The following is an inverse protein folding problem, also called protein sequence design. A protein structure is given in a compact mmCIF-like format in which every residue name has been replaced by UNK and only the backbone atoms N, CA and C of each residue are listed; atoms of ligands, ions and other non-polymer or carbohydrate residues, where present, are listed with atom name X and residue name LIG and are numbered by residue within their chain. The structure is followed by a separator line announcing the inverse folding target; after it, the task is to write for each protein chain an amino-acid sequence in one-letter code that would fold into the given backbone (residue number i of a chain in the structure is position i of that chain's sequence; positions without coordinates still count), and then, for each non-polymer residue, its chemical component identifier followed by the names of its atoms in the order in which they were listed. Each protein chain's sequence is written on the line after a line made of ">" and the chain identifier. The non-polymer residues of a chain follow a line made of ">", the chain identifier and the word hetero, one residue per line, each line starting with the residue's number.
data_IF_370648290462
#
_entry.id   IF_370648290462
#
_cell.length_a   1.000
_cell.length_b   1.000
_cell.length_c   1.000
_cell.angle_alpha   90.00
_cell.angle_beta   90.00
_cell.angle_gamma   90.00
#
_symmetry.space_group_name_H-M   'P 1'
#
loop_
_entity.id
_entity.type
_entity.pdbx_description
1 polymer ?
#
# COMPACT_ATOMS: atom_id res chain seq x y z
N UNK A 1 -19.17 -4.57 10.55
CA UNK A 1 -17.56 -4.07 10.25
C UNK A 1 -16.76 -4.85 9.49
N UNK A 2 -16.15 -4.48 8.58
CA UNK A 2 -15.55 -5.10 7.10
C UNK A 2 -13.78 -4.59 6.94
N UNK A 3 -13.35 -5.67 6.50
CA UNK A 3 -12.20 -5.46 6.24
C UNK A 3 -11.54 -5.61 4.74
N UNK A 4 -10.77 -4.49 4.35
CA UNK A 4 -10.81 -4.05 3.14
C UNK A 4 -8.86 -4.36 2.79
N UNK A 5 -8.80 -5.14 1.72
CA UNK A 5 -7.57 -6.07 1.20
C UNK A 5 -6.83 -4.60 0.30
N UNK A 6 -6.21 -4.01 0.67
CA UNK A 6 -5.86 -2.56 -0.27
C UNK A 6 -4.15 -3.40 -0.88
N UNK A 7 -4.45 -3.68 -2.03
CA UNK A 7 -3.12 -4.42 -2.96
C UNK A 7 -2.29 -2.83 -3.16
N UNK A 8 -0.97 -3.02 -2.75
CA UNK A 8 -0.30 -1.80 -2.81
C UNK A 8 1.42 -1.95 -2.45
N UNK A 9 1.94 -0.96 -2.45
CA UNK A 9 3.37 -1.05 -2.19
C UNK A 9 4.65 -1.34 -3.57
N UNK A 10 5.59 -1.27 -3.45
CA UNK A 10 6.72 -1.32 -4.56
C UNK A 10 6.62 -2.45 -5.21
N UNK A 11 6.77 -2.37 -6.67
CA UNK A 11 6.93 -4.29 -7.09
C UNK A 11 7.67 -3.83 -8.81
N UNK A 12 7.51 -4.77 -9.34
CA UNK A 12 8.28 -4.70 -11.07
C UNK A 12 7.89 -3.86 -11.67
N UNK A 13 7.33 -2.74 -11.52
CA UNK A 13 6.37 -1.71 -12.21
C UNK A 13 7.32 -0.38 -11.65
N UNK A 14 8.05 -0.49 -10.84
CA UNK A 14 8.77 0.58 -9.95
C UNK A 14 9.83 0.25 -8.98
N UNK A 15 10.28 -0.67 -8.84
CA UNK A 15 11.55 -1.01 -8.28
C UNK A 15 12.33 -1.77 -8.51
N UNK A 16 13.69 -2.18 -8.36
CA UNK A 16 14.28 -2.85 -8.98
C UNK A 16 15.41 -3.32 -8.00
N UNK A 17 15.74 -4.62 -7.02
CA UNK A 17 15.25 -5.43 -7.44
C UNK A 17 13.77 -5.42 -6.89
N UNK A 18 12.76 -6.50 -6.58
CA UNK A 18 11.41 -6.24 -6.12
C UNK A 18 11.79 -6.97 -4.75
N UNK A 19 10.99 -6.43 -3.35
CA UNK A 19 11.32 -6.99 -2.01
C UNK A 19 10.99 -7.84 -1.98
N UNK A 20 11.72 -8.94 -0.54
CA UNK A 20 12.01 -10.25 -0.65
C UNK A 20 11.30 -10.60 0.69
N UNK A 21 10.75 -11.57 1.37
CA UNK A 21 10.07 -11.88 2.41
C UNK A 21 11.18 -12.69 3.04
N UNK A 22 12.41 -13.21 3.88
CA UNK A 22 13.18 -13.71 4.29
C UNK A 22 12.52 -15.23 4.81
N UNK A 23 13.17 -16.52 5.30
CA UNK A 23 13.30 -17.68 5.76
C UNK A 23 12.67 -17.31 7.33
N UNK A 24 12.74 -16.31 7.99
CA UNK A 24 11.62 -15.97 9.29
C UNK A 24 10.76 -15.19 9.07
N UNK A 25 10.08 -14.59 8.14
CA UNK A 25 9.07 -14.30 7.53
C UNK A 25 9.43 -12.20 7.60
N UNK A 26 10.67 -12.27 7.61
CA UNK A 26 10.59 -10.20 7.96
C UNK A 26 10.85 -10.30 6.41
N UNK A 27 10.67 -8.67 6.31
CA UNK A 27 10.57 -7.98 5.15
C UNK A 27 11.36 -6.52 5.52
N UNK A 28 11.66 -5.61 3.90
CA UNK A 28 11.30 -3.88 4.20
C UNK A 28 10.29 -3.91 3.38
N UNK A 29 9.82 -2.90 4.25
CA UNK A 29 8.39 -1.73 3.43
C UNK A 29 9.43 -1.32 2.60
N UNK A 30 9.24 -1.13 1.47
CA UNK A 30 9.49 -0.34 0.14
C UNK A 30 8.69 0.11 -0.33
N UNK A 31 8.09 1.68 -0.27
CA UNK A 31 7.38 2.53 -0.70
C UNK A 31 8.16 2.68 -2.43
N UNK A 32 6.49 2.91 -3.33
CA UNK A 32 7.08 3.64 -4.38
C UNK A 32 7.96 4.47 -4.75
N UNK A 33 8.33 5.25 -5.87
CA UNK A 33 9.25 6.25 -5.83
C UNK A 33 8.01 7.00 -6.35
N UNK A 34 8.30 8.38 -5.70
CA UNK A 34 7.27 9.61 -5.91
C UNK A 34 7.59 9.72 -7.43
N UNK A 35 6.56 10.37 -7.85
CA UNK A 35 6.21 11.14 -9.59
C UNK A 35 6.59 12.16 -10.06
N UNK A 36 6.86 12.80 -9.17
CA UNK A 36 6.25 14.31 -8.99
C UNK A 36 7.13 15.19 -7.99
N UNK A 37 6.74 16.95 -7.88
CA UNK A 37 6.79 17.66 -6.89
C UNK A 37 6.34 16.91 -5.46
N UNK A 38 6.59 17.05 -4.44
CA UNK A 38 6.62 17.01 -3.29
C UNK A 38 7.05 17.46 -1.89
N UNK A 39 6.62 17.26 -0.90
CA UNK A 39 7.22 17.97 0.32
C UNK A 39 7.52 17.15 1.41
N UNK A 40 7.72 15.44 0.57
CA UNK A 40 8.18 14.74 1.75
C UNK A 40 9.34 14.80 1.98
N UNK A 41 9.73 15.03 3.17
CA UNK A 41 11.40 14.81 3.39
C UNK A 41 12.11 13.43 3.11
N UNK A 42 11.03 12.67 3.27
CA UNK A 42 11.64 10.93 3.13
C UNK A 42 11.82 10.80 1.62
N UNK A 43 13.77 10.02 1.54
CA UNK A 43 14.07 9.83 0.51
C UNK A 43 14.64 8.18 0.88
N UNK A 44 15.08 7.44 -0.66
CA UNK A 44 14.91 6.31 0.36
C UNK A 44 16.81 6.05 0.64
N UNK A 45 17.52 6.84 0.61
CA UNK A 45 18.84 7.60 1.64
C UNK A 45 18.53 7.60 2.76
N UNK A 46 17.36 8.62 3.39
CA UNK A 46 16.98 8.69 4.95
C UNK A 46 16.37 7.82 5.76
N UNK A 47 15.38 6.54 4.87
CA UNK A 47 14.60 5.98 5.50
C UNK A 47 15.55 4.66 6.52
N UNK A 48 15.68 4.60 7.27
CA UNK A 48 16.42 3.39 7.46
C UNK A 48 16.07 2.05 7.32
N UNK A 49 16.59 0.76 7.13
CA UNK A 49 16.23 -0.31 6.74
C UNK A 49 16.28 -0.84 8.35
N UNK A 50 14.58 -2.08 8.31
CA UNK A 50 13.97 -2.17 9.67
C UNK A 50 15.20 -3.26 10.02
N UNK A 51 15.96 -3.91 9.21
CA UNK A 51 16.65 -5.23 9.18
C UNK A 51 17.91 -5.20 8.93
N UNK A 52 18.87 -5.20 9.59
CA UNK A 52 20.22 -4.68 9.28
C UNK A 52 20.36 -3.31 9.36
N UNK A 53 22.02 -3.27 8.37
CA UNK A 53 22.87 -1.80 8.95
C UNK A 53 22.20 -0.92 7.08
N UNK A 54 22.49 0.33 7.38
CA UNK A 54 21.80 1.34 6.27
C UNK A 54 20.62 1.60 5.67
N UNK A 55 20.65 2.25 4.68
CA UNK A 55 19.04 2.86 4.40
C UNK A 55 18.40 2.05 3.09
N UNK A 56 17.23 2.53 2.46
CA UNK A 56 16.73 1.75 1.93
C UNK A 56 16.95 1.82 0.53
N UNK A 57 17.93 2.69 0.19
CA UNK A 57 18.45 2.95 -1.00
C UNK A 57 19.44 1.55 -1.38
N UNK A 58 19.94 0.96 -0.09
CA UNK A 58 21.24 0.10 -0.12
C UNK A 58 20.45 -0.82 -0.80
N UNK A 59 19.35 -1.52 -0.44
CA UNK A 59 18.33 -2.61 -1.31
C UNK A 59 17.90 -2.46 -2.82
N UNK A 60 17.96 -1.41 -3.46
CA UNK A 60 17.53 -0.71 -4.35
C UNK A 60 18.40 -0.26 -5.31
N UNK A 61 18.49 -1.05 -6.60
CA UNK A 61 19.72 -0.78 -8.16
C UNK A 61 19.03 0.10 -9.20
N UNK A 62 17.60 0.30 -8.93
CA UNK A 62 16.97 1.11 -9.27
C UNK A 62 15.62 1.52 -9.73
N UNK A 63 14.91 2.66 -9.53
CA UNK A 63 14.12 2.68 -9.69
C UNK A 63 12.89 3.42 -10.96
N UNK A 64 11.79 3.70 -10.70
CA UNK A 64 11.08 3.80 -12.19
C UNK A 64 9.47 5.04 -11.51
N UNK A 65 10.28 6.35 -11.59
CA UNK A 65 9.15 6.85 -10.94
C UNK A 65 8.06 6.76 -12.16
N UNK A 66 6.38 6.69 -11.77
CA UNK A 66 5.33 7.08 -12.91
C UNK A 66 5.27 5.76 -13.49
N UNK A 67 6.07 4.51 -13.84
CA UNK A 67 6.32 3.05 -13.76
C UNK A 67 5.78 3.13 -15.80
N UNK A 68 6.33 4.27 -16.07
CA UNK A 68 6.26 4.53 -17.63
C UNK A 68 7.54 4.83 -18.03
N UNK A 69 8.01 5.59 -17.57
CA UNK A 69 9.96 6.31 -17.72
C UNK A 69 11.11 5.46 -17.88
N UNK A 70 11.89 5.88 -17.63
CA UNK A 70 13.79 5.38 -18.06
C UNK A 70 13.89 5.06 -16.15
N UNK A 71 14.85 4.03 -15.94
CA UNK A 71 14.80 3.60 -14.55
C UNK A 71 16.24 4.56 -14.10
N UNK A 72 15.59 5.05 -13.11
CA UNK A 72 16.96 5.59 -12.40
C UNK A 72 17.51 4.50 -11.54
N UNK A 73 19.20 4.54 -11.95
CA UNK A 73 19.88 3.40 -11.70
C UNK A 73 21.60 4.00 -11.39
N UNK A 74 21.34 5.72 -11.26
CA UNK A 74 22.30 6.17 -10.36
C UNK A 74 22.31 5.95 -8.98
N UNK A 75 23.25 5.50 -8.14
CA UNK A 75 23.11 5.22 -6.44
C UNK A 75 23.09 6.40 -5.66
N UNK A 76 23.43 7.82 -6.45
CA UNK A 76 22.98 9.20 -5.74
C UNK A 76 21.59 9.51 -6.13
N UNK A 77 21.53 9.71 -7.22
CA UNK A 77 19.55 9.78 -7.46
C UNK A 77 18.71 8.85 -7.16
N UNK A 78 19.14 7.74 -7.24
CA UNK A 78 17.85 6.62 -5.95
C UNK A 78 18.24 7.20 -5.01
N UNK A 79 19.05 7.45 -4.42
CA UNK A 79 19.79 7.94 -2.61
C UNK A 79 18.80 8.86 -2.30
N UNK A 80 18.66 10.30 -3.07
CA UNK A 80 18.15 11.41 -2.92
C UNK A 80 16.34 11.50 -3.40
N UNK A 81 16.15 10.37 -3.77
CA UNK A 81 14.76 9.93 -4.76
C UNK A 81 13.63 10.23 -3.39
N UNK A 82 12.55 11.45 -3.56
CA UNK A 82 11.67 11.21 -2.37
C UNK A 82 10.38 9.74 -2.76
N UNK A 83 10.26 9.05 -1.76
CA UNK A 83 9.21 8.44 -1.47
C UNK A 83 7.96 8.60 -1.65
N UNK A 84 7.11 7.87 -1.87
CA UNK A 84 5.63 8.17 -1.90
C UNK A 84 5.14 7.16 -1.13
N UNK A 85 5.06 7.49 0.19
CA UNK A 85 4.53 6.63 1.30
C UNK A 85 2.69 6.55 1.92
N UNK A 86 2.31 5.33 0.22
CA UNK A 86 1.03 5.03 0.83
C UNK A 86 1.04 3.88 0.23
N UNK A 87 0.46 3.27 1.73
CA UNK A 87 -0.11 3.95 2.99
C UNK A 87 1.19 4.66 3.53
N UNK A 88 1.08 5.10 4.61
CA UNK A 88 2.00 5.82 5.39
C UNK A 88 1.73 4.84 6.68
N UNK A 89 2.43 3.81 6.86
CA UNK A 89 1.71 2.89 8.41
C UNK A 89 2.46 3.55 9.69
N UNK A 90 3.27 4.43 9.54
CA UNK A 90 3.82 5.10 10.81
C UNK A 90 3.01 6.33 11.27
N UNK A 91 2.60 7.07 10.47
CA UNK A 91 0.78 7.78 11.12
C UNK A 91 -0.34 6.76 10.61
N UNK A 92 -0.18 6.53 10.16
CA UNK A 92 -1.39 5.57 10.13
C UNK A 92 -2.43 6.59 8.74
N UNK A 93 -2.13 6.73 7.64
CA UNK A 93 -2.72 7.43 6.53
C UNK A 93 -2.79 6.82 5.38
N UNK A 94 -3.70 6.80 4.38
CA UNK A 94 -3.98 6.11 3.27
C UNK A 94 -4.79 6.89 2.41
N UNK A 95 -4.34 7.55 1.36
CA UNK A 95 -4.38 7.63 -0.05
C UNK A 95 -4.71 7.16 -1.11
N UNK A 96 -5.99 6.91 -1.78
CA UNK A 96 -6.11 6.32 -3.53
C UNK A 96 -6.72 6.93 -4.32
N UNK A 97 -6.70 6.75 -5.80
CA UNK A 97 -6.94 7.39 -6.05
C UNK A 97 -8.21 6.10 -7.47
N UNK A 98 -8.12 5.32 -7.67
CA UNK A 98 -8.25 3.88 -8.84
C UNK A 98 -9.74 4.18 -8.23
N UNK A 99 -10.55 3.65 -9.16
CA UNK A 99 -12.18 4.06 -9.07
C UNK A 99 -12.67 3.08 -8.27
N UNK A 100 -12.31 1.43 -8.50
CA UNK A 100 -12.81 0.49 -7.58
C UNK A 100 -12.17 0.53 -6.62
N UNK A 101 -11.42 1.23 -6.12
CA UNK A 101 -10.98 1.07 -4.52
C UNK A 101 -11.80 2.61 -3.85
N UNK A 102 -11.78 3.62 -4.67
CA UNK A 102 -12.21 4.62 -4.10
C UNK A 102 -13.84 4.37 -3.24
N UNK A 103 -14.38 3.77 -4.30
CA UNK A 103 -15.90 3.53 -3.91
C UNK A 103 -15.95 1.85 -2.72
N UNK A 104 -14.82 1.31 -2.19
CA UNK A 104 -14.87 0.47 -1.56
C UNK A 104 -14.46 0.96 -0.25
N UNK A 105 -13.44 1.87 -0.35
CA UNK A 105 -13.04 2.78 0.48
C UNK A 105 -14.17 3.96 0.92
N UNK A 106 -14.36 4.21 0.75
CA UNK A 106 -15.36 5.29 0.88
C UNK A 106 -16.85 4.78 1.56
N UNK A 107 -16.87 3.24 1.38
CA UNK A 107 -17.90 2.65 2.21
C UNK A 107 -17.56 2.64 3.94
N UNK A 108 -16.21 2.79 3.88
CA UNK A 108 -15.78 2.52 5.45
C UNK A 108 -16.25 2.91 6.58
N UNK A 109 -16.32 2.55 7.83
CA UNK A 109 -16.74 3.07 8.57
C UNK A 109 -15.56 3.38 10.36
N UNK A 110 -16.24 3.83 10.96
CA UNK A 110 -14.81 4.19 11.89
C UNK A 110 -14.96 2.61 12.81
N UNK A 111 -14.03 2.05 13.08
CA UNK A 111 -13.50 0.52 13.39
C UNK A 111 -12.87 -0.46 12.55
N UNK A 112 -13.64 0.04 11.05
CA UNK A 112 -13.10 -1.34 10.31
C UNK A 112 -11.72 -1.03 9.91
N UNK A 113 -11.04 -1.95 8.82
CA UNK A 113 -9.81 -2.25 8.64
C UNK A 113 -9.67 -1.95 7.25
N UNK A 114 -8.51 -1.52 7.32
CA UNK A 114 -7.17 -1.67 5.64
C UNK A 114 -6.34 -2.04 6.18
N UNK A 115 -5.86 -3.08 5.33
CA UNK A 115 -4.92 -4.01 5.48
C UNK A 115 -4.60 -3.87 3.82
N UNK A 116 -2.80 -3.91 4.18
CA UNK A 116 -1.79 -3.09 2.49
C UNK A 116 -1.46 -4.62 2.78
N UNK A 117 -1.23 -5.32 1.16
CA UNK A 117 -0.63 -6.05 0.65
C UNK A 117 0.21 -5.81 -0.61
N UNK A 118 1.10 -6.47 -0.49
CA UNK A 118 2.56 -6.39 -1.98
C UNK A 118 2.87 -7.65 -2.64
N UNK A 119 3.86 -7.58 -3.43
CA UNK A 119 4.21 -8.55 -3.81
C UNK A 119 5.39 -8.28 -3.51
N UNK A 120 5.62 -9.86 -3.23
CA UNK A 120 7.28 -9.86 -2.83
C UNK A 120 7.77 -11.43 -2.85
N UNK A 121 8.96 -11.53 -3.46
CA UNK A 121 9.58 -12.58 -3.36
C UNK A 121 10.01 -13.68 -2.22
N UNK A 122 9.35 -14.51 -2.14
CA UNK A 122 9.21 -15.33 -1.53
C UNK A 122 10.81 -15.95 -0.53
N UNK A 123 11.09 -16.84 0.14
CA UNK A 123 12.58 -17.24 0.74
C UNK A 123 12.42 -18.71 -0.20
N UNK A 124 11.59 -19.34 -0.48
CA UNK A 124 11.56 -20.59 -1.49
C UNK A 124 12.22 -20.68 -2.37
N UNK A 125 11.98 -19.85 -3.36
CA UNK A 125 12.21 -19.32 -4.61
C UNK A 125 11.77 -17.92 -5.12
N UNK A 126 12.53 -17.35 -6.23
CA UNK A 126 12.02 -16.29 -6.91
C UNK A 126 10.77 -15.81 -7.40
N UNK A 127 9.88 -16.94 -6.97
CA UNK A 127 8.13 -16.97 -7.71
C UNK A 127 7.90 -15.69 -6.28
N UNK A 128 7.25 -14.77 -6.89
CA UNK A 128 6.45 -13.10 -6.03
C UNK A 128 5.39 -14.32 -5.54
N UNK A 129 5.19 -13.66 -4.43
CA UNK A 129 3.75 -14.30 -3.73
C UNK A 129 3.24 -12.84 -3.32
N UNK A 130 2.12 -12.60 -3.01
CA UNK A 130 1.13 -11.82 -2.02
C UNK A 130 1.19 -11.83 -0.25
N UNK A 131 1.76 -10.82 0.01
CA UNK A 131 1.64 -10.56 1.44
C UNK A 131 1.46 -9.93 2.36
N UNK A 132 0.32 -9.96 3.08
CA UNK A 132 0.28 -8.98 3.67
C UNK A 132 1.23 -8.53 4.60
N UNK A 133 1.74 -7.39 4.54
CA UNK A 133 2.63 -6.33 5.90
C UNK A 133 2.23 -5.03 6.60
N UNK A 134 0.90 -4.74 6.66
CA UNK A 134 0.85 -3.91 7.55
C UNK A 134 -1.04 -3.86 7.31
N UNK A 135 -1.17 -2.56 8.21
CA UNK A 135 -2.96 -2.47 8.41
C UNK A 135 -2.84 -1.29 9.09
N UNK A 136 -3.99 -0.54 9.35
CA UNK A 136 -4.50 0.27 9.75
C UNK A 136 -6.17 0.22 10.41
N UNK A 137 -6.48 0.46 11.54
CA UNK A 137 -7.92 0.63 12.23
C UNK A 137 -8.51 2.06 11.41
N UNK A 138 -9.83 1.99 10.92
CA UNK A 138 -10.35 3.57 10.56
C UNK A 138 -10.47 4.43 11.49
N UNK A 139 -10.24 5.36 11.68
CA UNK A 139 -10.02 6.31 13.03
C UNK A 139 -11.76 6.81 12.80
N UNK A 140 -12.45 7.05 11.45
CA UNK A 140 -13.39 8.04 10.96
C UNK A 140 -13.27 8.02 9.87
N UNK A 141 -14.96 8.32 8.93
CA UNK A 141 -15.35 7.58 7.78
C UNK A 141 -14.40 8.40 6.54
N UNK A 142 -13.75 7.67 5.69
CA UNK A 142 -12.79 8.17 4.87
C UNK A 142 -13.48 9.43 4.26
N UNK A 143 -12.69 10.73 3.34
CA UNK A 143 -13.17 11.67 2.72
C UNK A 143 -12.63 11.70 1.53
N UNK A 144 -14.19 11.99 0.61
CA UNK A 144 -13.45 11.63 -0.76
C UNK A 144 -13.45 12.71 -1.65
N UNK A 145 -12.39 13.06 -1.99
CA UNK A 145 -12.17 14.64 -2.27
C UNK A 145 -12.55 14.35 -4.24
N UNK A 146 -13.36 15.16 -5.01
CA UNK A 146 -13.89 14.52 -5.88
C UNK A 146 -13.55 15.90 -6.93
N UNK A 147 -13.52 15.58 -8.14
CA UNK A 147 -12.73 16.82 -9.16
C UNK A 147 -14.21 17.84 -8.94
N UNK A 148 -13.62 19.28 -9.28
CA UNK A 148 -14.33 20.05 -8.91
C UNK A 148 -15.12 20.63 -7.83
N UNK A 149 -14.22 20.00 -6.54
CA UNK A 149 -14.64 20.77 -5.15
C UNK A 149 -13.74 21.94 -4.91
N UNK A 150 -14.12 22.97 -4.36
CA UNK A 150 -13.76 23.51 -3.76
C UNK A 150 -12.50 23.97 -2.99
N UNK A 151 -11.41 24.63 -3.49
CA UNK A 151 -9.64 24.68 -3.54
C UNK A 151 -9.56 24.78 -1.78
N UNK A 152 -9.99 25.42 -0.98
CA UNK A 152 -10.81 25.44 0.44
C UNK A 152 -10.89 24.57 0.96
N UNK A 153 -11.85 23.90 0.55
CA UNK A 153 -12.36 22.54 1.18
C UNK A 153 -11.75 21.27 0.91
N UNK A 154 -10.55 21.12 -0.17
CA UNK A 154 -9.51 20.37 0.00
C UNK A 154 -8.68 20.84 0.67
N UNK A 155 -8.05 21.64 0.58
CA UNK A 155 -6.96 22.20 1.69
C UNK A 155 -7.11 22.35 3.10
N UNK A 156 -8.67 22.15 3.56
CA UNK A 156 -8.82 21.83 4.89
C UNK A 156 -8.59 20.14 5.25
N UNK A 157 -9.26 19.46 4.31
CA UNK A 157 -9.15 18.07 4.36
C UNK A 157 -7.55 17.35 4.29
N UNK A 158 -7.24 18.04 3.09
CA UNK A 158 -4.99 17.49 3.27
C UNK A 158 -4.43 18.46 4.46
N UNK A 159 -4.70 19.38 4.99
CA UNK A 159 -4.30 20.47 6.26
C UNK A 159 -4.47 19.15 7.70
N UNK A 160 -5.43 18.83 8.06
CA UNK A 160 -6.09 17.54 8.63
C UNK A 160 -5.05 16.18 8.80
N UNK A 161 -4.40 16.04 7.53
CA UNK A 161 -3.78 14.84 7.19
C UNK A 161 -2.16 15.06 6.55
N UNK A 162 -1.76 15.70 7.41
CA UNK A 162 -0.21 16.28 6.60
C UNK A 162 0.73 15.54 5.95
N UNK A 163 0.63 13.82 6.63
CA UNK A 163 1.38 13.06 6.84
C UNK A 163 0.39 11.99 5.40
N UNK A 164 -0.35 11.96 4.74
CA UNK A 164 -0.92 11.90 3.46
C UNK A 164 0.15 12.21 2.46
N UNK A 165 1.10 11.14 1.63
CA UNK A 165 0.98 11.27 0.19
C UNK A 165 0.16 12.17 -0.87
N UNK A 166 -0.98 12.26 -0.86
CA UNK A 166 -1.44 12.96 -1.61
C UNK A 166 -1.38 14.30 -1.43
N UNK A 167 -1.19 14.94 0.49
CA UNK A 167 -1.24 16.24 0.98
C UNK A 167 0.12 16.63 0.97
N UNK A 168 1.06 16.19 0.95
CA UNK A 168 2.66 16.29 0.49
C UNK A 168 2.50 17.18 -0.74
N UNK A 169 2.25 16.01 -2.12
CA UNK A 169 2.01 16.62 -3.06
C UNK A 169 1.27 17.52 -3.59
N UNK A 170 -0.33 18.03 -2.64
CA UNK A 170 -0.74 19.11 -3.24
C UNK A 170 -0.03 20.13 -2.03
N UNK A 171 0.32 20.30 -0.97
CA UNK A 171 1.71 21.36 -0.73
C UNK A 171 2.40 22.07 -1.51
N UNK A 172 3.17 20.50 -1.93
CA UNK A 172 4.21 21.58 -3.65
C UNK A 172 3.34 21.79 -4.37
N UNK A 173 2.75 21.45 -5.22
CA UNK A 173 2.48 21.48 -6.26
C UNK A 173 1.14 22.60 -7.05
N UNK A 174 0.03 22.76 -5.47
CA UNK A 174 -1.11 23.56 -5.39
C UNK A 174 -2.17 23.00 -5.74
N UNK A 175 -2.37 21.69 -6.48
CA UNK A 175 -3.47 20.97 -7.01
C UNK A 175 -3.58 19.75 -6.34
N UNK A 176 -4.19 18.18 -6.35
CA UNK A 176 -4.37 17.29 -6.35
C UNK A 176 -3.96 16.73 -8.03
N UNK A 177 -2.30 16.12 -8.12
CA UNK A 177 -2.27 15.40 -9.30
C UNK A 177 -3.37 15.22 -10.46
N UNK A 178 -4.88 14.30 -9.47
CA UNK A 178 -5.63 13.84 -9.96
C UNK A 178 -7.19 14.57 -10.47
N UNK A 179 -6.84 15.85 -10.12
CA UNK A 179 -7.63 16.90 -10.58
C UNK A 179 -7.10 17.97 -11.33
N UNK A 180 -5.82 17.53 -11.46
CA UNK A 180 -4.95 18.29 -12.73
C UNK A 180 -5.10 18.23 -13.90
N UNK A 181 -5.55 19.13 -14.60
CA UNK A 181 -5.66 19.03 -16.02
C UNK A 181 -3.98 19.23 -16.93
N UNK A 182 -2.76 19.26 -15.96
CA UNK A 182 -2.04 19.17 -16.76
C UNK A 182 -0.63 17.91 -17.05
N UNK A 183 -1.52 17.16 -15.65
CA UNK A 183 -1.19 15.87 -15.27
C UNK A 183 -1.91 14.70 -15.93
N UNK A 184 -3.79 14.96 -15.84
CA UNK A 184 -4.58 14.04 -16.93
C UNK A 184 -5.74 14.28 -17.20
N UNK A 185 -6.03 13.87 -18.65
CA UNK A 185 -7.26 14.11 -19.34
C UNK A 185 -8.33 13.24 -18.64
N UNK A 186 -7.94 12.81 -17.35
CA UNK A 186 -9.40 12.03 -16.69
C UNK A 186 -9.33 12.38 -15.63
N UNK A 187 -9.70 13.41 -14.83
CA UNK A 187 -9.52 13.55 -13.67
C UNK A 187 -10.30 12.34 -12.36
N UNK A 188 -10.08 12.27 -11.58
CA UNK A 188 -10.51 10.95 -10.48
C UNK A 188 -10.45 11.13 -9.30
N UNK A 189 -11.51 10.91 -8.69
CA UNK A 189 -11.65 11.40 -7.29
C UNK A 189 -10.40 10.40 -6.16
N UNK A 190 -9.96 11.29 -5.01
CA UNK A 190 -9.14 10.52 -4.43
C UNK A 190 -9.61 10.15 -2.90
N UNK A 191 -9.68 9.57 -2.62
CA UNK A 191 -9.84 8.92 -0.85
C UNK A 191 -8.95 9.34 0.22
N UNK A 192 -9.42 9.83 0.90
CA UNK A 192 -8.45 9.98 2.30
C UNK A 192 -8.80 9.25 3.69
N UNK A 193 -8.17 8.59 4.24
CA UNK A 193 -8.61 7.76 4.66
C UNK A 193 -7.56 7.47 6.26
N UNK A 194 -8.50 8.48 7.51
CA UNK A 194 -7.95 8.16 8.11
C UNK A 194 -7.48 6.83 9.29
N UNK A 195 -6.03 6.82 9.52
CA UNK A 195 -6.42 5.52 10.77
C UNK A 195 -5.94 5.30 11.66
N UNK A 196 -5.84 4.64 12.97
CA UNK A 196 -5.84 4.68 14.08
C UNK A 196 -5.08 3.70 14.58
N UNK A 197 -4.45 3.66 15.84
CA UNK A 197 -3.90 2.11 16.44
C UNK A 197 -5.55 1.19 16.92
N UNK A 198 -5.08 -0.04 16.81
CA UNK A 198 -4.13 -1.09 16.59
C UNK A 198 -4.23 -1.04 15.01
N UNK A 199 -2.66 -0.83 14.29
CA UNK A 199 -2.23 -0.78 13.22
C UNK A 199 -0.56 -0.53 13.16
N UNK A 200 -0.78 -0.18 11.71
CA UNK A 200 0.85 -0.10 11.62
C UNK A 200 1.56 -1.16 10.75
N UNK A 201 2.75 -1.74 10.60
CA UNK A 201 4.06 -2.41 9.78
C UNK A 201 3.95 -3.90 10.33
N UNK A 202 3.80 -4.75 10.15
CA UNK A 202 3.64 -5.83 10.79
C UNK A 202 5.40 -6.25 11.21
N UNK A 203 5.27 -7.06 11.90
CA UNK A 203 6.55 -7.69 12.24
C UNK A 203 7.44 -8.64 11.46
N UNK A 204 6.07 -9.48 10.61
CA UNK A 204 6.28 -10.37 9.88
C UNK A 204 5.16 -10.76 8.51
N UNK A 205 5.77 -10.77 7.40
CA UNK A 205 4.80 -10.73 6.14
C UNK A 205 3.88 -11.98 6.16
N UNK A 206 2.67 -11.75 6.51
CA UNK A 206 1.43 -13.00 6.09
C UNK A 206 1.33 -13.41 4.64
N UNK A 207 1.79 -14.56 4.25
CA UNK A 207 1.37 -14.85 2.71
C UNK A 207 -0.20 -15.25 2.85
N UNK A 208 -0.89 -14.14 2.09
CA UNK A 208 -2.27 -14.58 1.44
C UNK A 208 -2.28 -15.39 0.65
N UNK A 209 -1.22 -15.67 -0.94
CA UNK A 209 -1.62 -16.39 -1.78
C UNK A 209 -0.99 -17.85 -2.05
N UNK A 210 -1.06 -18.73 -2.65
CA UNK A 210 -0.38 -19.92 -2.17
C UNK A 210 -0.69 -20.68 -4.19
N UNK A 211 -0.08 -21.51 -4.44
CA UNK A 211 0.11 -21.25 -6.19
C UNK A 211 -0.95 -22.38 -6.81
N UNK A 212 -1.57 -22.17 -7.47
CA UNK A 212 -2.88 -22.26 -8.10
C UNK A 212 -2.89 -22.55 -9.55
N UNK A 213 -2.89 -21.51 -10.28
CA UNK A 213 -3.09 -21.51 -11.64
C UNK A 213 -2.55 -20.09 -12.53
N UNK A 214 -1.86 -20.36 -13.47
CA UNK A 214 -1.41 -19.18 -14.42
C UNK A 214 -0.41 -17.80 -13.86
N UNK A 215 -0.11 -17.19 -13.83
CA UNK A 215 0.72 -15.72 -13.76
C UNK A 215 0.03 -15.24 -12.66
N UNK A 216 -1.29 -15.60 -12.61
CA UNK A 216 -2.48 -15.11 -11.27
C UNK A 216 -1.95 -15.11 -9.98
N UNK A 217 -2.32 -14.25 -8.94
CA UNK A 217 -2.20 -14.55 -7.59
C UNK A 217 -3.59 -14.84 -7.17
N UNK A 218 -3.84 -16.08 -6.53
CA UNK A 218 -5.37 -16.43 -5.86
C UNK A 218 -4.89 -16.27 -4.48
N UNK A 219 -5.95 -16.06 -3.89
CA UNK A 219 -6.08 -16.09 -1.65
C UNK A 219 -6.37 -17.56 -1.73
N UNK A 220 -4.93 -17.96 -0.74
CA UNK A 220 -5.09 -19.57 -0.32
C UNK A 220 -6.29 -19.89 0.55
N UNK A 221 -6.70 -21.27 0.27
CA UNK A 221 -7.89 -21.82 0.67
C UNK A 221 -8.28 -21.85 2.10
N UNK A 222 -7.24 -21.80 3.03
CA UNK A 222 -7.07 -21.73 4.36
C UNK A 222 -7.35 -19.91 5.00
N UNK A 223 -6.87 -18.75 4.31
CA UNK A 223 -6.73 -17.61 4.34
C UNK A 223 -7.97 -17.30 3.89
N UNK A 224 -8.85 -17.76 2.93
CA UNK A 224 -9.61 -17.64 2.53
C UNK A 224 -11.06 -17.48 3.30
N UNK A 225 -11.04 -18.85 4.36
CA UNK A 225 -11.97 -19.87 5.40
C UNK A 225 -11.76 -18.31 6.04
N UNK A 226 -10.95 -17.68 6.36
CA UNK A 226 -10.79 -17.05 7.53
C UNK A 226 -11.04 -15.49 7.47
N UNK A 227 -11.00 -14.88 6.35
CA UNK A 227 -11.30 -13.84 5.57
C UNK A 227 -12.24 -13.34 5.29
N UNK A 228 -13.03 -14.46 4.80
CA UNK A 228 -14.56 -14.48 4.35
C UNK A 228 -14.32 -13.50 3.05
N UNK A 229 -13.42 -13.44 1.87
CA UNK A 229 -13.94 -12.90 1.01
C UNK A 229 -15.08 -12.38 0.21
N UNK A 230 -15.25 -11.43 -0.10
CA UNK A 230 -17.18 -10.90 -0.46
C UNK A 230 -17.12 -11.47 -1.83
N UNK A 231 -15.84 -11.80 -2.42
CA UNK A 231 -16.06 -11.67 -4.33
C UNK A 231 -14.82 -13.02 -4.38
N UNK A 232 -15.39 -13.94 -5.29
CA UNK A 232 -14.60 -14.89 -5.46
C UNK A 232 -14.97 -15.34 -7.34
N UNK A 233 -13.76 -16.09 -7.93
CA UNK A 233 -14.24 -16.17 -9.20
C UNK A 233 -14.05 -17.84 -9.51
N UNK A 234 -14.00 -18.50 -10.15
CA UNK A 234 -13.68 -19.80 -10.66
C UNK A 234 -12.68 -20.42 -9.92
N UNK A 235 -11.73 -19.79 -9.67
CA UNK A 235 -10.30 -20.14 -8.94
C UNK A 235 -10.27 -19.49 -7.61
N UNK A 236 -11.75 -19.36 -6.97
CA UNK A 236 -11.11 -18.50 -5.72
C UNK A 236 -10.86 -16.61 -5.77
N UNK A 237 -10.44 -16.56 -5.08
CA UNK A 237 -10.50 -14.57 -4.81
C UNK A 237 -9.01 -14.58 -5.31
N UNK A 238 -9.11 -13.51 -6.24
CA UNK A 238 -8.35 -13.13 -7.08
C UNK A 238 -7.50 -11.87 -6.24
N UNK A 239 -6.55 -12.47 -6.26
CA UNK A 239 -5.21 -11.18 -5.69
C UNK A 239 -3.91 -10.44 -6.42
N UNK A 240 -3.64 -10.98 -7.81
CA UNK A 240 -2.78 -10.34 -8.65
C UNK A 240 -2.65 -10.26 -10.22
N UNK A 241 -2.27 -9.25 -10.49
CA UNK A 241 -2.45 -8.88 -12.62
C UNK A 241 -1.93 -7.52 -11.92
N UNK A 242 -2.76 -6.93 -11.79
CA UNK A 242 -3.51 -5.71 -11.65
C UNK A 242 -4.25 -6.10 -10.27
N UNK A 243 -3.00 -5.37 -8.98
CA UNK A 243 -3.21 -5.87 -7.92
C UNK A 243 -5.11 -5.08 -7.08
N UNK A 244 -6.28 -5.52 -6.67
CA UNK A 244 -7.28 -5.47 -6.76
C UNK A 244 -7.16 -4.99 -5.24
N UNK A 245 -8.36 -4.27 -4.78
CA UNK A 245 -9.32 -4.45 -3.46
C UNK A 245 -10.06 -5.41 -3.22
N UNK A 246 -10.18 -6.04 -2.54
CA UNK A 246 -10.64 -7.04 -1.58
C UNK A 246 -11.24 -6.86 -0.42
N UNK A 247 -12.95 -6.89 -0.77
CA UNK A 247 -13.89 -6.83 0.33
C UNK A 247 -13.76 -8.21 1.44
N UNK A 248 -14.18 -7.78 2.43
CA UNK A 248 -13.61 -9.01 3.21
C UNK A 248 -14.98 -9.27 4.44
N UNK A 249 -15.53 -10.35 4.33
CA UNK A 249 -16.61 -10.51 5.33
C UNK A 249 -16.50 -11.01 6.78
N UNK A 250 -15.35 -10.14 7.55
CA UNK A 250 -14.49 -10.81 8.45
C UNK A 250 -14.91 -9.45 9.63
N UNK A 251 -14.92 -9.96 11.11
CA UNK A 251 -15.20 -9.16 12.23
C UNK A 251 -13.25 -8.66 12.14
N UNK A 252 -13.22 -7.01 12.60
CA UNK A 252 -11.60 -6.34 12.71
C UNK A 252 -10.82 -7.19 13.82
N UNK A 253 -11.69 -7.71 14.64
CA UNK A 253 -10.93 -8.77 15.70
C UNK A 253 -10.56 -10.07 15.57
N UNK A 254 -11.40 -10.99 14.70
CA UNK A 254 -11.13 -11.82 14.33
C UNK A 254 -10.08 -12.12 13.07
N UNK A 255 -10.12 -10.95 12.57
CA UNK A 255 -9.16 -10.34 11.89
C UNK A 255 -6.83 -10.34 12.40
N UNK A 256 -7.55 -9.20 13.28
CA UNK A 256 -6.06 -9.12 13.99
C UNK A 256 -6.11 -10.50 14.74
N UNK A 257 -6.86 -11.27 15.74
CA UNK A 257 -6.44 -12.47 15.79
C UNK A 257 -5.78 -13.65 14.46
N UNK A 258 -6.16 -13.15 13.25
CA UNK A 258 -5.17 -14.19 12.13
C UNK A 258 -4.22 -13.92 12.11
N UNK A 259 -4.06 -12.41 12.37
CA UNK A 259 -2.86 -11.67 11.71
C UNK A 259 -1.70 -12.19 13.08
N UNK A 260 -2.11 -11.93 14.40
CA UNK A 260 -1.23 -12.38 15.20
C UNK A 260 -0.75 -14.01 15.01
N UNK A 261 -1.69 -14.95 15.03
CA UNK A 261 -1.14 -16.66 14.95
C UNK A 261 -0.65 -16.35 13.88
N UNK A 262 -0.87 -15.64 12.41
CA UNK A 262 0.48 -15.74 10.99
C UNK A 262 1.76 -15.36 11.37
N UNK A 263 1.68 -14.20 12.20
CA UNK A 263 3.14 -13.50 12.68
C UNK A 263 3.75 -15.08 13.90
N UNK A 264 3.17 -15.26 14.63
CA UNK A 264 3.65 -16.06 15.63
C UNK A 264 4.09 -16.95 14.96
N UNK A 265 3.23 -17.73 13.73
CA UNK A 265 3.90 -18.99 13.12
C UNK A 265 5.19 -18.50 12.50
N UNK A 266 5.73 -17.49 11.93
CA UNK A 266 6.58 -17.09 11.10
C UNK A 266 7.77 -16.76 12.17
N UNK A 267 7.50 -16.79 13.26
CA UNK A 267 8.41 -16.68 14.41
C UNK A 267 9.35 -18.19 15.33
N UNK A 268 8.20 -19.26 15.03
CA UNK A 268 9.03 -20.20 15.70
C UNK A 268 9.80 -21.03 14.51
#
# INVERSE_FOLDING_TARGET
>A
MTVVLCGVGADTGNVRPVPRVDDAGRFEYVPIPEKGATTEPATYGSLPRRHGDGSLASLIDGIRPGSEGDWVTDAADVEDHAVHRDPNLDALTYGEHRPPYVSTLAALDAGDVVAFYGGFRGPENDLKHRYLFGYLTVAASPTVLQPGMDDDAVADVLDSHPENAHARRYAAHGSLYYHDPEFTDRPESVVVVPGREPGGRLDRAVRLSDHRVGPNYYMADDVARVLDPVRGGAHGTHLGGFKPAVECDVDPDRFREFVEARVADATE
#
